data_IF_423575894537
#
_entry.id   IF_423575894537
#
_cell.length_a   1.000
_cell.length_b   1.000
_cell.length_c   1.000
_cell.angle_alpha   90.00
_cell.angle_beta   90.00
_cell.angle_gamma   90.00
#
_symmetry.space_group_name_H-M   'P 1'
#
loop_
_entity.id
_entity.type
_entity.pdbx_description
1 polymer ?
#
# COMPACT_ATOMS: atom_id res chain seq x y z
N UNK A 1 -2.66 25.02 0.61
CA UNK A 1 -2.29 24.72 -1.46
C UNK A 1 -1.48 24.54 -1.91
N UNK A 2 0.07 24.09 -1.06
CA UNK A 2 1.11 24.05 -1.83
C UNK A 2 1.32 22.65 -2.35
N UNK A 3 0.65 21.81 -2.41
CA UNK A 3 0.48 20.30 -2.91
C UNK A 3 -0.17 20.55 -4.53
N UNK A 4 -1.45 21.42 -4.63
CA UNK A 4 -1.54 21.39 -5.94
C UNK A 4 -0.58 22.34 -6.57
N UNK A 5 -0.05 23.14 -6.72
CA UNK A 5 0.82 24.05 -7.47
C UNK A 5 2.14 23.32 -7.63
N UNK A 6 2.37 22.23 -6.32
CA UNK A 6 3.70 21.38 -7.14
C UNK A 6 3.02 19.55 -8.16
N UNK A 7 2.21 19.38 -7.94
CA UNK A 7 1.11 19.07 -8.98
C UNK A 7 1.29 19.57 -10.28
N UNK A 8 1.09 20.62 -10.64
CA UNK A 8 1.21 21.39 -11.80
C UNK A 8 2.04 21.83 -12.19
N UNK A 9 3.56 21.70 -11.27
CA UNK A 9 5.11 21.77 -12.02
C UNK A 9 5.41 20.22 -12.78
N UNK A 10 4.96 19.14 -11.93
CA UNK A 10 5.22 17.99 -12.15
C UNK A 10 4.76 17.61 -13.32
N UNK A 11 3.27 18.54 -13.88
CA UNK A 11 3.06 17.78 -14.88
C UNK A 11 3.10 18.76 -16.33
N UNK A 12 3.85 19.98 -15.93
CA UNK A 12 4.66 20.89 -16.60
C UNK A 12 6.14 20.06 -17.73
N UNK A 13 6.09 19.42 -16.47
CA UNK A 13 8.14 18.93 -16.80
C UNK A 13 7.27 18.06 -17.59
N UNK A 14 6.38 17.12 -17.18
CA UNK A 14 5.73 15.82 -18.07
C UNK A 14 5.77 16.14 -19.58
N UNK A 15 4.89 16.73 -19.93
CA UNK A 15 4.59 17.59 -21.26
C UNK A 15 6.14 18.09 -21.99
N UNK A 16 7.27 18.92 -21.26
CA UNK A 16 8.15 19.01 -22.17
C UNK A 16 8.86 17.42 -22.28
N UNK A 17 9.21 16.88 -21.54
CA UNK A 17 9.65 15.47 -22.02
C UNK A 17 8.93 14.27 -22.35
N UNK A 18 7.50 14.71 -23.30
CA UNK A 18 6.83 14.27 -23.69
C UNK A 18 6.46 12.83 -23.51
N UNK A 19 7.62 11.64 -23.42
CA UNK A 19 7.33 10.21 -23.26
C UNK A 19 7.67 9.95 -22.05
N UNK A 20 7.51 9.45 -21.18
CA UNK A 20 7.76 8.84 -20.20
C UNK A 20 7.36 6.90 -20.21
N UNK A 21 8.36 6.76 -20.11
CA UNK A 21 8.46 5.08 -20.32
C UNK A 21 9.02 4.37 -19.25
N UNK A 22 9.84 4.99 -17.87
CA UNK A 22 9.66 3.66 -16.75
C UNK A 22 9.81 4.69 -15.62
N UNK A 23 10.06 4.65 -14.83
CA UNK A 23 10.20 4.78 -13.47
C UNK A 23 11.10 6.13 -13.20
N UNK A 24 12.25 5.71 -13.90
CA UNK A 24 13.43 6.45 -13.72
C UNK A 24 13.19 7.81 -14.40
N UNK A 25 12.42 7.69 -15.69
CA UNK A 25 12.01 8.76 -16.76
C UNK A 25 11.10 9.74 -15.79
N UNK A 26 10.31 9.20 -14.84
CA UNK A 26 9.11 9.73 -14.08
C UNK A 26 10.14 10.55 -13.25
N UNK A 27 10.54 10.27 -12.83
CA UNK A 27 11.86 10.38 -11.25
C UNK A 27 13.07 12.12 -12.22
N UNK A 28 12.87 11.35 -13.01
CA UNK A 28 13.67 12.87 -13.64
C UNK A 28 12.70 13.95 -13.83
N UNK A 29 11.51 13.61 -14.61
CA UNK A 29 10.36 14.82 -15.10
C UNK A 29 10.17 15.30 -13.67
N UNK A 30 10.03 14.64 -12.35
CA UNK A 30 10.07 15.11 -10.84
C UNK A 30 10.80 16.01 -10.31
N UNK A 31 12.14 15.48 -10.37
CA UNK A 31 13.51 16.47 -10.07
C UNK A 31 13.47 17.68 -10.82
N UNK A 32 12.88 17.74 -12.13
CA UNK A 32 13.09 19.09 -13.02
C UNK A 32 11.66 19.54 -12.35
N UNK A 33 10.94 19.43 -12.01
CA UNK A 33 9.79 20.56 -11.53
C UNK A 33 10.03 21.47 -10.76
N UNK A 34 11.01 21.08 -9.64
CA UNK A 34 11.02 22.36 -8.76
C UNK A 34 12.71 22.42 -8.34
N UNK A 35 13.44 22.63 -9.55
CA UNK A 35 14.96 23.22 -9.08
C UNK A 35 15.67 22.49 -8.47
N UNK A 36 15.17 21.08 -7.92
CA UNK A 36 16.15 20.14 -6.99
C UNK A 36 15.70 19.94 -5.98
N UNK A 37 14.74 20.85 -5.14
CA UNK A 37 14.44 20.92 -3.85
C UNK A 37 13.64 19.99 -4.08
N UNK A 38 13.63 18.71 -4.29
CA UNK A 38 12.52 17.27 -3.84
C UNK A 38 13.03 16.12 -4.06
N UNK A 39 13.08 16.16 -2.66
CA UNK A 39 13.48 14.39 -2.13
C UNK A 39 12.62 13.70 -2.82
N UNK A 40 13.20 12.50 -3.44
CA UNK A 40 12.46 11.47 -3.87
C UNK A 40 12.94 10.29 -3.27
N UNK A 41 11.86 9.80 -2.36
CA UNK A 41 12.31 8.15 -1.70
C UNK A 41 11.54 7.21 -3.00
N UNK A 42 13.22 6.76 -3.06
CA UNK A 42 13.34 5.58 -4.10
C UNK A 42 12.82 4.49 -3.29
N UNK A 43 11.45 3.31 -3.62
CA UNK A 43 11.13 2.15 -3.22
C UNK A 43 12.05 1.11 -2.72
N UNK A 44 12.81 0.92 -1.85
CA UNK A 44 13.98 -0.04 -2.26
C UNK A 44 12.76 -1.65 -1.65
N UNK A 45 12.54 -1.57 -0.26
CA UNK A 45 11.61 -2.22 0.64
C UNK A 45 10.26 -2.21 0.97
N UNK A 46 9.61 -2.95 0.12
CA UNK A 46 7.84 -2.86 0.58
C UNK A 46 7.27 -3.08 1.80
N UNK A 47 8.49 -4.18 2.37
CA UNK A 47 8.03 -4.71 3.50
C UNK A 47 8.12 -3.72 4.88
N UNK A 48 9.15 -2.78 4.85
CA UNK A 48 9.46 -1.97 5.60
C UNK A 48 9.11 -0.81 5.26
N UNK A 49 7.90 -0.14 4.53
CA UNK A 49 7.58 0.49 3.78
C UNK A 49 6.22 1.24 5.32
N UNK A 50 6.68 2.65 5.64
CA UNK A 50 5.75 2.92 6.70
C UNK A 50 4.38 3.22 6.04
N UNK A 51 3.15 2.85 6.49
CA UNK A 51 2.17 3.01 6.31
C UNK A 51 1.71 4.73 6.44
N UNK A 52 1.36 5.19 5.67
CA UNK A 52 1.11 6.80 5.77
C UNK A 52 -0.33 6.86 5.35
N UNK A 53 -1.08 5.53 5.41
CA UNK A 53 -2.59 5.61 5.14
C UNK A 53 -3.34 6.21 6.60
N UNK A 54 -4.11 7.39 6.71
CA UNK A 54 -4.92 8.20 7.92
C UNK A 54 -5.36 6.84 8.45
N UNK A 55 -5.46 6.69 9.59
CA UNK A 55 -5.60 6.03 10.45
C UNK A 55 -7.17 6.06 10.71
N UNK A 56 -7.71 6.76 10.68
CA UNK A 56 -8.85 7.73 10.46
C UNK A 56 -10.05 6.64 9.67
N UNK A 57 -9.05 6.07 8.22
CA UNK A 57 -10.06 5.11 7.50
C UNK A 57 -10.38 3.43 7.61
N UNK A 58 -9.57 2.95 8.85
CA UNK A 58 -9.63 1.72 9.13
C UNK A 58 -10.32 0.87 10.04
N UNK A 59 -11.76 1.47 10.54
CA UNK A 59 -12.27 0.76 11.12
C UNK A 59 -14.17 0.64 10.85
N UNK A 60 -14.55 -1.04 10.92
CA UNK A 60 -15.53 -1.28 10.86
C UNK A 60 -15.89 -2.78 11.11
N UNK A 61 -16.42 -3.14 12.54
CA UNK A 61 -17.33 -4.06 12.47
C UNK A 61 -18.57 -3.68 12.55
N UNK A 62 -19.68 -4.38 12.61
CA UNK A 62 -21.01 -3.91 13.23
C UNK A 62 -20.78 -2.52 14.16
N UNK A 63 -21.41 -1.51 13.76
CA UNK A 63 -20.66 -0.19 14.74
C UNK A 63 -21.99 -0.25 15.48
N UNK A 64 -21.44 -0.43 16.66
CA UNK A 64 -21.67 -0.32 18.06
C UNK A 64 -21.53 1.73 17.80
N UNK A 65 -22.53 2.23 17.56
CA UNK A 65 -21.76 3.67 17.01
C UNK A 65 -21.57 3.80 18.80
N UNK A 66 -20.60 4.76 19.10
CA UNK A 66 -20.18 5.00 20.54
C UNK A 66 -21.30 6.07 20.96
N UNK A 67 -22.38 6.65 20.12
CA UNK A 67 -23.59 7.37 20.89
C UNK A 67 -24.35 6.15 21.75
N UNK A 68 -24.67 4.52 21.30
CA UNK A 68 -24.93 4.05 21.60
C UNK A 68 -24.65 3.58 23.05
N UNK A 69 -22.93 3.43 23.34
CA UNK A 69 -22.52 3.03 24.47
C UNK A 69 -22.67 3.82 25.79
N UNK A 70 -22.76 2.95 26.85
CA UNK A 70 -23.14 3.53 28.00
C UNK A 70 -22.15 2.91 28.93
N UNK A 71 -21.87 1.74 28.88
CA UNK A 71 -20.35 1.66 29.63
C UNK A 71 -19.38 0.63 28.86
N UNK A 72 -18.16 0.24 29.58
CA UNK A 72 -17.19 0.13 28.84
C UNK A 72 -16.51 -0.30 30.34
N UNK A 73 -15.96 -1.55 29.89
CA UNK A 73 -15.39 -2.45 30.82
C UNK A 73 -14.08 -3.28 30.05
N UNK A 74 -13.27 -3.14 30.41
CA UNK A 74 -11.25 -3.46 29.88
C UNK A 74 -10.81 -4.35 30.87
N UNK A 75 -10.42 -5.80 31.09
CA UNK A 75 -9.70 -6.44 31.81
C UNK A 75 -8.52 -7.35 31.57
N UNK A 76 -7.47 -6.46 32.35
CA UNK A 76 -5.92 -6.76 32.62
C UNK A 76 -5.82 -8.36 31.39
N UNK A 77 -5.27 -8.34 30.66
CA UNK A 77 -5.20 -9.75 30.01
C UNK A 77 -5.81 -10.26 28.94
N UNK A 78 -7.38 -9.52 28.89
CA UNK A 78 -8.20 -10.22 27.43
C UNK A 78 -8.13 -9.51 26.18
N UNK A 79 -7.90 -9.99 25.51
CA UNK A 79 -7.69 -9.51 23.98
C UNK A 79 -9.35 -9.13 23.17
N UNK A 80 -10.06 -8.81 24.05
CA UNK A 80 -11.30 -8.41 23.78
C UNK A 80 -12.12 -6.97 24.75
N UNK A 81 -13.03 -6.13 23.95
CA UNK A 81 -13.33 -5.01 25.11
C UNK A 81 -14.90 -5.98 25.38
N UNK A 82 -15.30 -5.16 26.95
CA UNK A 82 -17.03 -5.78 27.40
C UNK A 82 -17.69 -4.76 27.09
N UNK A 83 -18.66 -4.24 26.86
CA UNK A 83 -19.35 -3.02 26.16
C UNK A 83 -21.33 -3.21 26.38
N UNK A 84 -21.30 -2.45 26.99
CA UNK A 84 -23.28 -2.11 27.23
C UNK A 84 -24.08 -0.95 26.59
N UNK A 85 -24.65 -0.79 25.76
CA UNK A 85 -25.65 -0.32 25.15
C UNK A 85 -27.01 0.64 26.63
N UNK A 86 -27.01 0.10 27.68
CA UNK A 86 -28.23 0.54 28.47
C UNK A 86 -27.55 0.48 29.77
N UNK A 87 -27.89 1.45 31.02
CA UNK A 87 -27.64 1.43 32.25
C UNK A 87 -28.33 0.38 33.28
N UNK A 88 -29.10 -0.29 32.62
CA UNK A 88 -29.75 -1.54 33.45
C UNK A 88 -28.50 -2.23 34.24
N UNK A 89 -29.07 -2.29 35.47
CA UNK A 89 -27.69 -3.72 36.44
C UNK A 89 -27.94 -4.94 35.90
N UNK A 90 -29.48 -5.39 35.39
CA UNK A 90 -29.40 -6.72 35.07
C UNK A 90 -28.99 -7.11 33.81
N UNK A 91 -28.60 -6.09 32.68
CA UNK A 91 -28.18 -6.14 31.10
C UNK A 91 -26.77 -6.83 31.41
N UNK A 92 -26.24 -7.95 31.09
CA UNK A 92 -24.85 -8.13 30.69
C UNK A 92 -24.20 -7.32 30.06
N UNK A 93 -22.96 -7.82 29.88
CA UNK A 93 -21.82 -6.62 28.89
C UNK A 93 -21.85 -7.72 27.69
N UNK A 94 -22.06 -6.83 26.75
CA UNK A 94 -21.67 -7.25 25.76
C UNK A 94 -19.94 -7.20 24.99
N UNK A 95 -19.23 -8.80 24.39
CA UNK A 95 -18.02 -8.89 23.84
C UNK A 95 -18.16 -8.04 22.28
N UNK A 96 -16.97 -7.11 22.65
CA UNK A 96 -16.57 -5.91 20.93
C UNK A 96 -15.58 -6.94 20.83
N UNK A 97 -15.21 -7.65 19.85
CA UNK A 97 -14.34 -7.80 19.03
C UNK A 97 -13.71 -7.01 18.18
N UNK A 98 -12.54 -6.07 18.61
CA UNK A 98 -12.01 -5.29 17.95
C UNK A 98 -10.52 -5.68 16.77
N UNK A 99 -10.56 -7.04 17.29
CA UNK A 99 -9.45 -8.20 16.36
C UNK A 99 -9.93 -8.27 15.47
N UNK A 100 -8.96 -8.44 14.51
CA UNK A 100 -9.35 -9.40 13.65
C UNK A 100 -9.08 -10.60 13.81
N UNK A 101 -9.59 -11.86 13.09
CA UNK A 101 -9.19 -13.70 13.36
C UNK A 101 -8.15 -14.02 13.19
N UNK A 102 -7.27 -13.46 12.16
CA UNK A 102 -6.07 -13.59 11.85
C UNK A 102 -4.97 -13.11 13.20
N UNK A 103 -5.30 -12.07 13.94
CA UNK A 103 -4.49 -11.69 14.97
C UNK A 103 -4.47 -12.58 16.51
N UNK A 104 -5.84 -13.37 16.15
CA UNK A 104 -5.87 -14.02 17.56
C UNK A 104 -4.98 -15.31 18.15
N UNK A 105 -4.26 -15.45 16.74
CA UNK A 105 -3.38 -16.29 17.10
C UNK A 105 -1.49 -16.05 17.28
N UNK A 106 -1.77 -14.65 17.68
CA UNK A 106 -0.06 -13.86 17.66
C UNK A 106 -0.16 -13.63 16.33
N UNK A 107 -0.07 -12.36 15.99
CA UNK A 107 0.20 -11.70 14.95
C UNK A 107 2.10 -11.72 14.77
N UNK A 108 2.04 -12.87 13.46
CA UNK A 108 3.24 -13.08 13.01
C UNK A 108 3.67 -12.49 11.78
N UNK A 109 4.76 -11.26 12.01
CA UNK A 109 5.17 -10.70 11.16
C UNK A 109 5.24 -11.68 9.39
N UNK A 110 4.77 -11.26 8.55
CA UNK A 110 5.11 -12.16 7.53
C UNK A 110 6.58 -11.90 6.91
N UNK A 111 6.78 -13.19 6.67
CA UNK A 111 8.34 -13.38 6.07
C UNK A 111 8.85 -12.56 5.28
N UNK A 112 9.68 -11.68 5.11
CA UNK A 112 10.47 -10.79 3.92
C UNK A 112 10.86 -11.63 3.06
N UNK A 113 10.29 -11.46 1.85
CA UNK A 113 10.92 -11.74 0.44
C UNK A 113 12.12 -11.19 -0.02
N UNK A 114 13.23 -11.81 0.02
CA UNK A 114 14.01 -11.52 -0.38
C UNK A 114 14.58 -11.53 -1.88
N UNK A 115 13.93 -12.63 -2.60
CA UNK A 115 13.74 -12.53 -3.95
C UNK A 115 13.00 -12.21 -5.10
N UNK A 116 12.61 -11.60 -6.24
CA UNK A 116 11.50 -11.87 -6.97
C UNK A 116 11.61 -13.41 -7.20
N UNK A 117 9.81 -13.04 -7.28
CA UNK A 117 9.02 -13.97 -7.92
C UNK A 117 8.76 -14.73 -8.80
N UNK A 118 9.78 -13.85 -9.93
CA UNK A 118 9.36 -14.38 -11.60
C UNK A 118 8.08 -13.63 -11.81
N UNK A 119 8.59 -13.55 -13.27
CA UNK A 119 7.33 -13.67 -14.16
C UNK A 119 7.00 -14.31 -15.67
N UNK A 120 5.99 -15.27 -15.95
CA UNK A 120 5.67 -16.21 -16.48
C UNK A 120 6.57 -15.38 -18.31
N UNK A 121 7.34 -16.68 -18.59
CA UNK A 121 7.82 -15.95 -19.98
C UNK A 121 6.76 -15.32 -21.21
N UNK A 122 5.92 -16.31 -21.21
CA UNK A 122 4.77 -16.06 -22.30
C UNK A 122 3.86 -14.67 -22.40
N UNK A 123 3.73 -14.42 -20.75
CA UNK A 123 3.43 -12.97 -20.63
C UNK A 123 4.27 -11.86 -21.08
N UNK A 124 5.30 -12.17 -20.83
CA UNK A 124 6.85 -11.11 -21.07
C UNK A 124 6.91 -11.11 -22.30
N UNK A 125 6.73 -11.71 -23.06
CA UNK A 125 6.53 -11.56 -25.01
C UNK A 125 5.01 -11.05 -25.29
N UNK A 126 3.83 -11.62 -24.98
CA UNK A 126 3.01 -11.18 -25.38
C UNK A 126 2.77 -9.35 -25.08
N UNK A 127 3.60 -9.02 -23.62
CA UNK A 127 3.57 -7.34 -23.31
C UNK A 127 4.82 -6.88 -24.18
N UNK A 128 5.64 -7.38 -24.62
CA UNK A 128 7.06 -7.01 -25.43
C UNK A 128 6.57 -7.20 -26.97
N UNK A 129 5.50 -7.89 -27.45
CA UNK A 129 4.78 -7.61 -29.05
C UNK A 129 3.86 -6.55 -28.85
N UNK A 130 2.96 -6.52 -27.82
CA UNK A 130 2.25 -5.41 -27.82
C UNK A 130 3.11 -3.99 -27.68
N UNK A 131 3.76 -3.63 -27.02
CA UNK A 131 4.54 -2.55 -26.82
C UNK A 131 5.20 -1.87 -27.67
N UNK A 132 5.62 -2.95 -28.73
CA UNK A 132 6.51 -3.06 -29.89
C UNK A 132 6.96 -2.12 -30.63
N UNK A 133 6.09 -1.23 -31.02
CA UNK A 133 5.29 -0.46 -31.70
C UNK A 133 5.72 1.37 -30.56
N UNK A 134 5.54 1.16 -29.42
CA UNK A 134 5.78 2.20 -28.78
C UNK A 134 6.68 2.44 -27.61
N UNK A 135 7.04 1.40 -27.44
CA UNK A 135 8.37 1.24 -26.61
C UNK A 135 9.70 0.89 -27.39
N UNK A 136 10.65 1.82 -26.98
CA UNK A 136 12.01 1.97 -27.56
C UNK A 136 12.94 0.65 -27.52
N UNK A 137 14.14 0.32 -28.01
CA UNK A 137 15.02 -1.23 -27.94
C UNK A 137 15.70 -1.22 -26.57
N UNK A 138 16.13 -0.18 -26.48
CA UNK A 138 17.27 0.37 -25.25
C UNK A 138 16.09 0.19 -23.59
N UNK A 139 14.62 0.21 -23.52
CA UNK A 139 13.79 -0.02 -22.80
C UNK A 139 13.14 -1.16 -22.74
N UNK A 140 13.54 -2.26 -23.73
CA UNK A 140 13.25 -4.01 -23.77
C UNK A 140 13.91 -4.84 -23.06
N UNK A 141 14.70 -3.88 -22.72
CA UNK A 141 15.97 -4.92 -21.56
C UNK A 141 15.63 -5.13 -20.65
N UNK A 142 14.74 -4.11 -19.95
CA UNK A 142 14.39 -4.64 -18.53
C UNK A 142 13.15 -6.06 -18.01
N UNK A 143 12.25 -5.60 -19.34
CA UNK A 143 11.38 -7.05 -19.34
C UNK A 143 12.05 -8.26 -19.69
N UNK A 144 13.44 -8.25 -20.89
CA UNK A 144 14.25 -9.19 -21.00
C UNK A 144 14.94 -9.87 -20.13
N UNK A 145 15.08 -8.51 -18.95
CA UNK A 145 16.09 -9.64 -18.08
C UNK A 145 15.39 -10.02 -16.63
N UNK A 146 14.18 -9.62 -16.97
CA UNK A 146 12.96 -10.33 -15.94
C UNK A 146 12.64 -11.57 -15.62
N UNK A 147 13.42 -12.08 -13.98
CA UNK A 147 13.47 -13.38 -13.62
C UNK A 147 12.14 -14.23 -13.67
N UNK A 148 12.52 -15.62 -14.51
CA UNK A 148 11.17 -16.49 -14.64
C UNK A 148 11.06 -16.97 -12.81
N UNK A 149 9.91 -17.23 -12.93
CA UNK A 149 9.04 -18.63 -11.95
C UNK A 149 9.82 -19.79 -11.55
N UNK A 150 10.36 -19.69 -10.45
CA UNK A 150 11.00 -21.34 -10.07
C UNK A 150 10.18 -22.06 -9.91
N UNK A 151 9.83 -23.35 -10.34
CA UNK A 151 9.08 -24.21 -10.16
C UNK A 151 8.97 -24.32 -8.42
N UNK A 152 7.77 -24.83 -7.91
CA UNK A 152 7.75 -25.08 -6.76
C UNK A 152 7.76 -26.68 -6.54
N UNK A 153 8.59 -26.99 -5.92
CA UNK A 153 8.74 -28.04 -5.06
C UNK A 153 7.74 -28.52 -4.19
#
# INVERSE_FOLDING_TARGET
>A
MSADSFHHQVEQSLKVQRKTYDFEDFVSAVKKAKAGNVDLIKMQHFFYWPNYVSQQKLKGPSRLYLSELVQVKAERGSSYLLCKTNYDVMTPYQQLDFLQKKSMKGIKLPSHRISPCGFPEHKKLNILQSLSQILPDNRKQFWIELPTPQPKD
#
